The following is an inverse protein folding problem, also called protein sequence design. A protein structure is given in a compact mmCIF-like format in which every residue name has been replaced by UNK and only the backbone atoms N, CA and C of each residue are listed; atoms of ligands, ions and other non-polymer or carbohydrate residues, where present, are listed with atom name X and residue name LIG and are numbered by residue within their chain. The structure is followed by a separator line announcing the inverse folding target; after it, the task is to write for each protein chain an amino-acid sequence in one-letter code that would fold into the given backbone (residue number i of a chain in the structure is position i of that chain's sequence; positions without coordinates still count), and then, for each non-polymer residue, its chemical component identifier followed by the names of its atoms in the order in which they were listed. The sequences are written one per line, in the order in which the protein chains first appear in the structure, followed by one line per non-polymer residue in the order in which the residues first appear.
data_IF_307029639109
#
_entry.id   IF_307029639109
#
_cell.length_a   1.000
_cell.length_b   1.000
_cell.length_c   1.000
_cell.angle_alpha   90.00
_cell.angle_beta   90.00
_cell.angle_gamma   90.00
#
_symmetry.space_group_name_H-M   'P 1'
#
loop_
_entity.id
_entity.type
_entity.pdbx_description
1 polymer ?
#
# COMPACT_ATOMS: atom_id res chain seq x y z
N UNK A 1 0.75 5.73 20.03
CA UNK A 1 1.23 5.48 18.33
C UNK A 1 2.19 6.04 18.07
N UNK A 2 3.15 7.53 17.91
CA UNK A 2 4.55 7.33 17.42
C UNK A 2 5.85 6.22 17.31
N UNK A 3 6.11 5.74 18.44
CA UNK A 3 6.17 4.45 18.44
C UNK A 3 6.28 3.05 17.77
N UNK A 4 4.75 2.93 17.35
CA UNK A 4 4.13 1.69 16.27
C UNK A 4 4.49 2.41 15.16
N UNK A 5 4.66 3.38 15.08
CA UNK A 5 4.54 3.95 13.65
C UNK A 5 6.20 3.79 13.06
N UNK A 6 7.12 4.75 14.11
CA UNK A 6 8.57 4.00 14.22
C UNK A 6 8.92 2.46 13.87
N UNK A 7 8.20 1.96 14.88
CA UNK A 7 8.73 -0.01 14.54
C UNK A 7 8.34 -0.15 13.17
N UNK A 8 6.93 -0.01 12.62
CA UNK A 8 6.19 -0.40 11.26
C UNK A 8 7.47 0.26 10.53
N UNK A 9 8.52 1.87 10.28
CA UNK A 9 9.01 2.17 9.47
C UNK A 9 10.49 1.34 9.57
N UNK A 10 10.64 0.71 10.52
CA UNK A 10 12.20 0.11 10.68
C UNK A 10 11.51 -0.89 10.26
N UNK A 11 10.54 -1.56 10.46
CA UNK A 11 10.60 -3.25 9.71
C UNK A 11 10.08 -3.01 8.06
N UNK A 12 9.61 -2.10 7.73
CA UNK A 12 9.29 -1.64 6.28
C UNK A 12 10.99 -1.47 5.98
N UNK A 13 11.80 -1.21 6.74
CA UNK A 13 13.40 -0.26 5.63
C UNK A 13 14.28 -1.67 5.86
N UNK A 14 14.19 -2.86 6.93
CA UNK A 14 14.31 -4.41 6.76
C UNK A 14 14.07 -4.66 5.36
N UNK A 15 12.35 -4.66 5.58
CA UNK A 15 11.97 -5.32 4.57
C UNK A 15 12.38 -4.96 2.90
N UNK A 16 12.24 -3.67 2.56
CA UNK A 16 13.12 -3.06 0.92
C UNK A 16 14.37 -2.52 1.13
N UNK A 17 14.84 -2.85 1.97
CA UNK A 17 15.93 -2.31 1.90
C UNK A 17 17.04 -0.53 1.28
N UNK A 18 15.32 0.03 1.46
CA UNK A 18 15.45 1.32 0.79
C UNK A 18 14.31 2.50 1.24
N UNK A 19 15.22 3.60 2.14
CA UNK A 19 14.30 4.46 3.10
C UNK A 19 13.35 5.29 2.08
N UNK A 20 13.24 5.25 0.88
CA UNK A 20 12.62 6.17 0.17
C UNK A 20 11.67 5.30 -0.24
N UNK A 21 11.47 4.17 -0.39
CA UNK A 21 10.70 2.80 -0.60
C UNK A 21 9.54 2.40 0.24
N UNK A 22 10.29 2.51 1.95
CA UNK A 22 9.74 2.16 2.94
C UNK A 22 8.84 3.77 3.38
N UNK A 23 9.47 5.03 3.20
CA UNK A 23 8.72 6.10 3.06
C UNK A 23 7.61 6.45 1.51
N UNK A 24 7.84 5.50 0.65
CA UNK A 24 5.97 5.88 -0.15
C UNK A 24 5.39 4.53 0.76
N UNK A 25 5.61 3.60 0.73
CA UNK A 25 4.80 2.73 1.95
C UNK A 25 4.06 3.55 2.87
N UNK A 26 4.81 4.05 3.91
CA UNK A 26 4.25 4.42 4.91
C UNK A 26 3.57 6.18 4.61
N UNK A 27 3.57 6.39 3.33
CA UNK A 27 2.73 7.66 3.08
C UNK A 27 1.17 6.96 2.94
N UNK A 28 1.22 5.99 2.60
CA UNK A 28 -0.26 5.13 2.50
C UNK A 28 -1.10 5.47 3.62
N UNK A 29 -0.70 5.55 5.18
CA UNK A 29 -1.18 5.58 6.51
C UNK A 29 -1.90 6.82 6.37
N UNK A 30 -1.28 7.85 6.37
CA UNK A 30 -2.15 9.28 6.50
C UNK A 30 -3.36 9.38 5.54
N UNK A 31 -3.03 8.82 4.06
CA UNK A 31 -4.25 8.98 2.95
C UNK A 31 -5.30 8.19 4.14
N UNK A 32 -4.85 6.71 4.74
CA UNK A 32 -5.85 6.11 5.50
C UNK A 32 -6.68 6.64 6.36
N UNK A 33 -5.97 7.65 6.99
CA UNK A 33 -6.30 8.05 8.04
C UNK A 33 -7.31 9.07 7.56
N UNK A 34 -7.07 10.17 7.16
CA UNK A 34 -7.89 10.98 6.17
C UNK A 34 -9.63 10.47 5.53
N UNK A 35 -9.72 9.25 5.04
CA UNK A 35 -10.72 8.38 4.97
C UNK A 35 -11.55 8.22 5.96
N UNK A 36 -10.29 7.56 7.01
CA UNK A 36 -11.33 7.18 8.36
C UNK A 36 -11.83 8.52 9.33
N UNK A 37 -10.96 9.26 9.08
CA UNK A 37 -11.47 10.69 10.22
C UNK A 37 -12.99 11.15 9.37
N UNK A 38 -12.88 11.58 7.77
CA UNK A 38 -13.90 11.76 7.34
C UNK A 38 -14.93 11.17 7.63
N UNK A 39 -15.02 9.43 7.41
CA UNK A 39 -16.01 8.80 7.51
C UNK A 39 -17.00 9.26 9.04
N UNK A 40 -16.12 8.83 9.89
CA UNK A 40 -16.28 9.41 11.10
C UNK A 40 -17.14 10.69 11.62
N UNK A 41 -16.54 11.57 10.98
CA UNK A 41 -16.85 13.09 11.34
C UNK A 41 -18.38 13.07 10.24
N UNK A 42 -18.53 12.36 8.93
CA UNK A 42 -19.60 12.39 7.95
C UNK A 42 -20.92 11.60 9.32
N UNK A 43 -20.69 10.47 9.81
CA UNK A 43 -21.53 9.70 10.58
C UNK A 43 -22.21 10.30 11.70
N UNK A 44 -21.10 11.35 12.42
CA UNK A 44 -21.47 11.79 13.69
C UNK A 44 -20.64 10.83 14.81
N UNK A 45 -19.80 9.89 14.42
CA UNK A 45 -19.53 9.28 15.80
C UNK A 45 -18.35 10.09 16.79
N UNK A 46 -18.94 10.06 17.63
CA UNK A 46 -17.84 11.06 18.67
C UNK A 46 -16.25 9.88 18.90
N UNK A 47 -15.34 10.74 18.86
CA UNK A 47 -14.03 10.20 18.90
C UNK A 47 -13.60 8.71 20.09
N UNK A 48 -13.99 7.52 19.78
CA UNK A 48 -13.77 6.76 21.45
C UNK A 48 -12.97 5.75 21.47
N UNK A 49 -13.35 5.01 22.40
CA UNK A 49 -11.34 3.63 22.09
C UNK A 49 -11.77 2.88 21.38
N UNK A 50 -13.09 2.61 20.59
CA UNK A 50 -13.49 2.01 20.03
C UNK A 50 -12.90 2.16 18.14
N UNK A 51 -12.95 3.71 18.50
CA UNK A 51 -12.27 4.30 17.13
C UNK A 51 -10.95 4.19 16.64
N UNK A 52 -10.37 4.45 18.06
CA UNK A 52 -9.03 3.84 18.22
C UNK A 52 -8.42 2.59 17.35
N UNK A 53 -9.35 1.63 18.27
CA UNK A 53 -8.70 0.33 18.18
C UNK A 53 -9.59 -0.25 16.41
N UNK A 54 -10.36 0.96 15.80
CA UNK A 54 -10.47 0.89 14.35
C UNK A 54 -9.02 1.00 13.32
N UNK A 55 -8.67 2.66 13.94
CA UNK A 55 -7.57 2.89 13.01
C UNK A 55 -6.57 2.12 13.25
N UNK A 56 -5.87 1.60 14.54
CA UNK A 56 -5.04 0.37 14.54
C UNK A 56 -4.82 -0.47 13.83
N UNK A 57 -6.16 -1.49 13.13
CA UNK A 57 -6.09 -2.38 12.42
C UNK A 57 -6.41 -1.57 11.26
N UNK A 58 -6.70 -0.37 10.86
CA UNK A 58 -6.47 0.08 9.37
C UNK A 58 -5.45 0.09 9.49
N UNK A 59 -4.11 0.50 9.60
CA UNK A 59 -2.63 1.24 10.17
C UNK A 59 -2.59 -0.39 8.93
N UNK A 60 -2.52 -1.71 9.88
CA UNK A 60 -2.28 -2.39 9.59
C UNK A 60 -2.40 -2.77 8.18
N UNK A 61 -3.50 -2.92 8.16
CA UNK A 61 -3.93 -2.89 6.60
C UNK A 61 -3.53 -2.13 5.22
N UNK A 62 -3.64 -0.89 5.35
CA UNK A 62 -2.98 0.39 5.04
C UNK A 62 -1.62 -0.28 4.67
N UNK A 63 -0.47 -0.35 5.22
CA UNK A 63 0.63 -1.09 5.40
C UNK A 63 1.04 -2.61 4.68
N UNK A 64 0.41 -3.65 5.10
CA UNK A 64 0.34 -4.56 4.53
C UNK A 64 0.34 -4.10 2.64
N UNK A 65 -1.22 -3.73 2.68
CA UNK A 65 -1.38 -3.41 1.20
C UNK A 65 -0.16 -2.74 0.11
N UNK A 66 0.29 -1.68 1.06
CA UNK A 66 1.49 -0.55 0.32
C UNK A 66 2.84 -2.07 0.25
N UNK A 67 3.05 -2.45 1.36
CA UNK A 67 4.31 -3.42 0.63
C UNK A 67 4.18 -4.48 -0.02
N UNK A 68 2.88 -5.39 -0.13
CA UNK A 68 2.74 -5.96 -1.36
C UNK A 68 3.06 -5.24 -2.47
N UNK A 69 2.61 -4.47 -2.50
CA UNK A 69 2.20 -3.66 -4.38
C UNK A 69 3.57 -3.22 -4.50
N UNK A 70 4.62 -2.72 -3.51
CA UNK A 70 5.97 -2.00 -4.03
C UNK A 70 6.96 -3.82 -4.23
N UNK A 71 6.64 -5.05 -3.23
CA UNK A 71 7.17 -6.24 -3.82
C UNK A 71 6.78 -6.69 -5.44
N UNK A 72 5.94 -6.06 -5.93
CA UNK A 72 5.33 -6.74 -7.46
C UNK A 72 6.09 -6.15 -8.34
N UNK A 73 5.84 -4.30 -7.91
CA UNK A 73 6.41 -3.43 -8.84
C UNK A 73 8.24 -3.86 -9.27
N UNK A 74 8.85 -4.26 -7.96
CA UNK A 74 9.80 -4.72 -8.03
C UNK A 74 10.21 -5.94 -8.54
N UNK A 75 9.25 -6.79 -8.69
CA UNK A 75 9.64 -8.17 -9.34
C UNK A 75 9.21 -8.05 -10.72
N UNK A 76 8.12 -7.38 -10.98
CA UNK A 76 8.08 -6.63 -12.83
C UNK A 76 9.48 -5.95 -13.30
N UNK A 77 9.88 -4.67 -12.50
CA UNK A 77 11.08 -4.22 -12.69
C UNK A 77 12.53 -5.51 -12.82
N UNK A 78 12.63 -6.15 -12.17
CA UNK A 78 13.60 -6.90 -11.72
C UNK A 78 13.47 -8.24 -12.90
N UNK A 79 12.46 -8.51 -13.56
CA UNK A 79 12.30 -9.17 -14.97
C UNK A 79 12.48 -8.89 -15.89
N UNK A 80 12.06 -7.45 -16.44
CA UNK A 80 12.67 -6.75 -17.23
C UNK A 80 14.39 -6.86 -17.35
N UNK A 81 15.01 -6.62 -16.10
CA UNK A 81 16.15 -6.09 -15.98
C UNK A 81 17.00 -7.68 -16.07
N UNK A 82 16.54 -8.71 -15.48
CA UNK A 82 17.09 -9.60 -16.30
C UNK A 82 16.99 -10.25 -18.21
N UNK A 83 15.95 -9.76 -18.61
CA UNK A 83 15.49 -9.52 -19.72
C UNK A 83 16.54 -9.20 -21.01
N UNK A 84 17.28 -7.55 -20.29
CA UNK A 84 17.81 -7.15 -20.81
C UNK A 84 19.48 -7.88 -20.50
N UNK A 85 19.88 -8.03 -19.50
CA UNK A 85 20.85 -8.58 -18.76
C UNK A 85 21.64 -9.95 -19.66
N UNK A 86 20.46 -10.87 -20.08
CA UNK A 86 20.56 -12.14 -20.88
C UNK A 86 20.91 -11.75 -22.34
N UNK A 87 21.03 -10.07 -23.00
CA UNK A 87 21.17 -9.94 -24.14
C UNK A 87 20.21 -9.99 -25.17
N UNK A 88 18.59 -10.20 -24.84
CA UNK A 88 17.34 -10.42 -25.16
C UNK A 88 17.32 -9.31 -25.82
N UNK A 89 17.49 -7.92 -24.58
CA UNK A 89 16.80 -6.45 -25.59
C UNK A 89 18.18 -5.89 -25.34
N UNK A 90 18.01 -4.30 -26.10
CA UNK A 90 19.08 -3.33 -25.78
C UNK A 90 19.11 -2.73 -24.69
N UNK A 91 19.87 -1.96 -24.50
CA UNK A 91 20.11 -1.09 -23.13
C UNK A 91 18.70 -0.57 -22.75
N UNK A 92 18.14 -0.73 -21.56
CA UNK A 92 16.99 -0.27 -20.84
C UNK A 92 17.44 1.11 -20.95
N UNK A 93 15.42 1.21 -21.21
CA UNK A 93 14.74 2.50 -21.55
C UNK A 93 13.76 3.01 -20.26
N UNK A 94 13.40 4.37 -20.39
CA UNK A 94 12.44 5.00 -19.36
C UNK A 94 11.11 3.98 -19.74
N UNK A 95 11.02 3.73 -21.11
CA UNK A 95 9.88 3.18 -21.47
C UNK A 95 9.86 1.69 -20.62
N UNK A 96 10.25 0.77 -20.69
CA UNK A 96 11.03 -0.56 -20.09
C UNK A 96 10.31 -0.20 -18.83
N UNK A 97 11.09 0.83 -17.68
CA UNK A 97 10.24 1.20 -16.17
C UNK A 97 9.33 1.51 -16.36
N UNK A 98 8.47 2.39 -17.23
CA UNK A 98 6.53 2.41 -17.52
C UNK A 98 5.83 0.93 -17.54
N UNK A 99 6.09 0.06 -18.53
CA UNK A 99 5.80 -1.36 -19.01
C UNK A 99 5.83 -1.87 -17.41
N UNK A 100 6.84 -2.27 -16.72
CA UNK A 100 7.17 -2.46 -16.01
C UNK A 100 6.00 -2.10 -14.70
N UNK A 101 6.06 -0.57 -14.37
CA UNK A 101 5.23 -0.39 -13.67
C UNK A 101 3.83 -0.61 -13.75
N UNK A 102 3.38 -0.26 -14.87
CA UNK A 102 2.04 -0.40 -15.26
C UNK A 102 1.80 -2.61 -15.14
N UNK A 103 2.56 -3.41 -15.59
CA UNK A 103 2.83 -4.38 -15.90
C UNK A 103 2.35 -5.39 -14.41
N UNK A 104 3.22 -4.55 -13.45
CA UNK A 104 3.08 -5.01 -12.01
C UNK A 104 1.90 -4.54 -11.06
N UNK A 105 1.59 -3.25 -11.26
CA UNK A 105 0.72 -2.99 -10.93
C UNK A 105 -1.03 -3.51 -11.52
N UNK A 106 -1.20 -3.96 -12.66
CA UNK A 106 -2.20 -4.78 -13.35
C UNK A 106 -2.14 -5.87 -12.43
N UNK A 107 -1.10 -7.02 -12.16
CA UNK A 107 -1.12 -8.29 -11.68
C UNK A 107 -1.46 -7.90 -10.22
N UNK A 108 -1.46 -6.99 -9.70
CA UNK A 108 -1.90 -6.87 -8.55
C UNK A 108 -3.34 -6.29 -8.18
N UNK A 109 -3.75 -5.42 -8.99
CA UNK A 109 -5.21 -4.98 -8.85
C UNK A 109 -6.32 -5.91 -8.85
N UNK A 110 -5.87 -7.08 -9.28
CA UNK A 110 -7.19 -8.30 -9.25
C UNK A 110 -7.18 -8.89 -7.80
N UNK A 111 -5.96 -9.31 -7.48
CA UNK A 111 -6.38 -9.92 -5.80
C UNK A 111 -6.48 -8.41 -4.49
N UNK A 112 -6.14 -7.14 -5.07
CA UNK A 112 -6.39 -6.08 -4.01
C UNK A 112 -7.79 -5.82 -3.87
N UNK A 113 -8.12 -6.06 -5.46
CA UNK A 113 -9.81 -5.25 -5.38
C UNK A 113 -10.78 -6.83 -4.76
N UNK A 114 -10.38 -7.86 -4.78
CA UNK A 114 -10.91 -8.66 -4.11
C UNK A 114 -10.57 -8.67 -2.35
N UNK A 115 -9.63 -8.60 -1.96
CA UNK A 115 -9.46 -7.78 -0.93
C UNK A 115 -10.00 -7.35 0.21
N UNK A 116 -9.89 -6.11 -1.11
CA UNK A 116 -10.68 -5.05 -0.12
C UNK A 116 -12.36 -5.43 -0.60
N UNK A 117 -12.85 -5.32 -1.51
CA UNK A 117 -13.96 -6.03 -1.42
C UNK A 117 -14.88 -6.56 -0.65
N UNK A 118 -13.59 -7.68 0.01
CA UNK A 118 -14.27 -9.07 0.77
C UNK A 118 -14.47 -8.46 2.47
N UNK A 119 -13.50 -7.61 2.66
CA UNK A 119 -13.32 -6.41 3.78
C UNK A 119 -14.03 -5.82 3.72
N UNK A 120 -14.37 -5.02 2.65
CA UNK A 120 -16.02 -3.96 2.84
C UNK A 120 -17.51 -4.97 3.27
N UNK A 121 -17.55 -5.96 2.23
CA UNK A 121 -18.62 -6.74 1.91
C UNK A 121 -19.11 -7.16 3.94
N UNK A 122 -17.65 -7.60 4.33
CA UNK A 122 -17.73 -7.82 6.19
C UNK A 122 -17.98 -7.06 6.78
N UNK A 123 -17.84 -5.68 6.46
CA UNK A 123 -17.93 -4.65 7.48
C UNK A 123 -19.52 -3.96 7.33
N UNK A 124 -19.64 -3.77 5.88
CA UNK A 124 -20.94 -2.79 5.80
C UNK A 124 -22.15 -3.49 6.72
N UNK A 125 -21.93 -4.69 6.65
CA UNK A 125 -23.59 -5.09 7.51
C UNK A 125 -23.75 -4.58 9.01
N UNK A 126 -22.31 -4.59 9.59
CA UNK A 126 -22.22 -4.11 11.03
C UNK A 126 -22.74 -2.71 11.40
N UNK A 127 -22.57 -2.04 10.11
CA UNK A 127 -23.23 -0.45 9.93
C UNK A 127 -24.64 -0.60 10.46
N UNK A 128 -25.48 -1.67 10.09
CA UNK A 128 -26.64 -1.31 10.09
C UNK A 128 -27.30 -2.57 10.87
N UNK A 129 -26.24 -3.08 11.94
CA UNK A 129 -26.62 -3.29 13.40
C UNK A 129 -27.37 -2.88 14.32
N UNK A 130 -28.60 -3.52 15.02
CA UNK A 130 -29.32 -2.92 16.21
C UNK A 130 -28.92 -3.36 17.19
N UNK A 131 -28.31 -4.51 17.55
CA UNK A 131 -28.40 -5.58 18.53
C UNK A 131 -27.57 -4.41 19.70
N UNK A 132 -27.39 -5.19 20.69
CA UNK A 132 -26.49 -4.88 22.26
C UNK A 132 -25.27 -5.09 21.87
N UNK A 133 -23.84 -4.07 21.57
CA UNK A 133 -22.87 -4.08 21.56
C UNK A 133 -22.40 -3.49 19.74
N UNK A 134 -23.76 -2.84 18.86
CA UNK A 134 -23.68 -2.19 17.74
C UNK A 134 -23.10 -0.91 17.90
N UNK A 135 -23.63 -0.17 18.93
CA UNK A 135 -22.63 1.25 19.50
C UNK A 135 -21.76 0.78 19.86
N UNK A 136 -20.38 0.01 20.19
CA UNK A 136 -18.91 0.07 20.43
C UNK A 136 -18.34 -0.57 18.61
N UNK A 137 -19.14 -1.19 17.86
CA UNK A 137 -18.99 -1.80 16.59
C UNK A 137 -18.82 -1.30 15.44
N UNK A 138 -20.34 0.20 15.59
CA UNK A 138 -20.39 0.72 14.26
C UNK A 138 -18.78 1.92 14.43
N UNK A 139 -18.76 2.62 15.56
CA UNK A 139 -17.79 2.99 15.71
C UNK A 139 -16.19 2.36 15.29
N UNK A 140 -16.09 1.27 15.75
CA UNK A 140 -14.65 0.34 15.36
C UNK A 140 -14.96 0.46 13.76
N UNK A 141 -15.88 0.11 13.04
CA UNK A 141 -16.15 -0.24 11.60
C UNK A 141 -15.52 1.07 10.75
N UNK A 142 -16.45 2.51 11.12
CA UNK A 142 -16.43 3.15 10.37
C UNK A 142 -15.31 3.78 10.04
N UNK A 143 -14.19 3.99 10.80
CA UNK A 143 -12.90 4.32 10.19
C UNK A 143 -12.14 3.60 9.61
N UNK A 144 -12.39 2.07 9.63
CA UNK A 144 -11.90 0.97 8.74
C UNK A 144 -12.24 0.83 7.24
N UNK A 145 -13.56 1.20 7.45
CA UNK A 145 -14.00 1.55 5.98
C UNK A 145 -13.82 2.65 5.24
N UNK A 146 -14.14 4.02 5.72
CA UNK A 146 -13.64 5.15 5.24
C UNK A 146 -11.82 4.74 4.62
N UNK A 147 -10.98 4.28 5.80
CA UNK A 147 -9.90 4.54 5.13
C UNK A 147 -9.24 3.40 4.34
N UNK A 148 -10.00 1.97 4.19
CA UNK A 148 -9.66 1.04 3.56
C UNK A 148 -10.11 1.27 1.84
N UNK A 149 -11.30 2.52 2.13
CA UNK A 149 -11.55 2.62 0.34
C UNK A 149 -10.19 4.05 -0.30
N UNK A 150 -10.10 4.83 1.28
CA UNK A 150 -9.17 6.23 0.39
C UNK A 150 -7.41 5.54 -0.08
N UNK A 151 -7.19 4.22 1.19
CA UNK A 151 -6.04 3.97 1.18
C UNK A 151 -5.58 3.12 -0.26
N UNK A 152 -6.58 2.05 -0.70
CA UNK A 152 -6.68 1.11 -1.96
C UNK A 152 -6.48 2.30 -2.90
N UNK A 153 -7.09 3.25 -3.12
CA UNK A 153 -6.88 4.60 -4.42
C UNK A 153 -5.39 5.24 -3.83
N UNK A 154 -5.14 5.67 -3.30
CA UNK A 154 -3.29 5.72 -3.05
C UNK A 154 -2.53 4.75 -3.52
N UNK A 155 -2.46 3.62 -2.80
CA UNK A 155 -2.11 2.50 -3.12
C UNK A 155 -1.87 2.00 -4.92
N UNK A 156 -3.25 1.87 -5.52
CA UNK A 156 -3.01 1.85 -6.90
C UNK A 156 -2.87 2.99 -7.91
N UNK A 157 -2.85 3.94 -7.12
CA UNK A 157 -2.54 5.23 -8.03
C UNK A 157 -0.97 5.74 -8.34
N UNK A 158 -0.79 6.30 -6.33
CA UNK A 158 0.12 7.24 -6.10
C UNK A 158 1.18 6.76 -5.97
N UNK A 159 1.32 5.37 -5.45
CA UNK A 159 2.20 4.27 -5.08
C UNK A 159 2.93 3.86 -6.21
N UNK A 160 2.78 3.30 -7.32
CA UNK A 160 2.89 2.98 -8.82
C UNK A 160 3.55 4.35 -9.48
N UNK A 161 3.00 5.57 -9.43
CA UNK A 161 3.40 6.52 -10.17
C UNK A 161 4.85 6.90 -9.39
N UNK A 162 4.69 7.25 -7.76
CA UNK A 162 5.62 7.28 -7.12
C UNK A 162 7.52 6.78 -7.70
N UNK A 163 6.55 5.01 -7.58
CA UNK A 163 7.52 3.82 -7.49
C UNK A 163 8.27 4.22 -9.21
N UNK A 164 7.87 4.56 -10.09
CA UNK A 164 7.91 4.78 -11.27
C UNK A 164 8.57 6.04 -11.49
N UNK A 165 8.29 7.01 -11.06
CA UNK A 165 9.18 8.18 -11.19
C UNK A 165 10.94 8.07 -10.54
N UNK A 166 10.38 7.16 -9.37
CA UNK A 166 11.36 7.00 -8.84
C UNK A 166 13.07 6.43 -9.62
N UNK A 167 12.13 5.59 -9.91
CA UNK A 167 13.44 4.47 -10.98
C UNK A 167 13.76 5.10 -12.20
N UNK A 168 12.89 6.20 -12.82
CA UNK A 168 13.24 6.85 -13.97
C UNK A 168 14.39 7.97 -13.71
N UNK A 169 14.11 8.06 -12.48
CA UNK A 169 15.21 9.24 -11.95
C UNK A 169 16.59 8.49 -11.27
N UNK A 170 16.25 7.13 -10.87
CA UNK A 170 17.54 6.02 -10.74
C UNK A 170 18.10 5.93 -12.11
N UNK A 171 17.76 5.54 -13.20
CA UNK A 171 18.06 5.34 -14.41
C UNK A 171 19.05 6.50 -14.92
N UNK A 172 18.40 7.97 -15.04
CA UNK A 172 18.87 8.86 -15.23
C UNK A 172 20.13 9.28 -14.49
N UNK A 173 20.06 8.57 -13.16
CA UNK A 173 21.66 8.99 -12.82
C UNK A 173 22.38 7.68 -12.47
N UNK A 174 22.21 6.69 -13.41
CA UNK A 174 23.23 5.48 -13.72
C UNK A 174 23.28 5.11 -12.44
N UNK A 175 22.14 5.13 -11.83
CA UNK A 175 22.51 4.37 -10.39
C UNK A 175 21.43 3.24 -10.51
N UNK A 176 20.51 2.52 -11.60
CA UNK A 176 19.30 1.44 -11.39
C UNK A 176 20.43 0.47 -10.89
N UNK A 177 20.36 -0.13 -9.87
CA UNK A 177 21.19 -1.17 -9.45
C UNK A 177 19.44 -2.29 -9.78
N UNK A 178 20.14 -3.79 -9.78
CA UNK A 178 19.27 -4.88 -9.83
C UNK A 178 18.89 -4.58 -8.46
N UNK A 179 17.42 -4.83 -7.89
CA UNK A 179 17.26 -4.94 -6.80
C UNK A 179 17.72 -6.05 -6.23
N UNK A 180 18.27 -5.52 -4.67
CA UNK A 180 18.91 -6.50 -4.00
C UNK A 180 17.99 -7.80 -3.27
N UNK A 181 16.65 -7.32 -3.44
CA UNK A 181 15.50 -8.54 -3.76
C UNK A 181 15.34 -9.79 -4.14
N UNK A 182 16.36 -9.70 -5.61
CA UNK A 182 16.42 -10.90 -6.50
C UNK A 182 17.61 -11.50 -6.08
N UNK A 183 18.74 -11.36 -5.08
CA UNK A 183 19.52 -12.42 -4.34
C UNK A 183 18.72 -13.30 -3.85
N UNK A 184 18.12 -13.29 -3.08
CA UNK A 184 17.05 -13.90 -1.94
C UNK A 184 16.55 -14.89 -2.80
N UNK A 185 15.92 -15.12 -3.69
CA UNK A 185 14.95 -15.87 -4.43
C UNK A 185 15.80 -17.14 -5.90
N UNK A 186 17.26 -17.39 -5.15
CA UNK A 186 18.06 -18.33 -5.93
C UNK A 186 18.23 -19.65 -4.58
#
# INVERSE_FOLDING_TARGET
MPIVLLIIYLMLYMATKDFVEAGVVMLSVPFALIGGVYLIYFLGYNFSVAVWVGFIALYGLAVETGVVMVVYLHEALDRKLRAHAEGRRGPITIQDIREATIEGSVLRLRPKMMTVGTSLIGLIPIMWSTGTGSDVMKPLAAPMIGGLITSTIHVLVVTPILFGYMKERALRKGKLEQSRMAKFVQ
#
